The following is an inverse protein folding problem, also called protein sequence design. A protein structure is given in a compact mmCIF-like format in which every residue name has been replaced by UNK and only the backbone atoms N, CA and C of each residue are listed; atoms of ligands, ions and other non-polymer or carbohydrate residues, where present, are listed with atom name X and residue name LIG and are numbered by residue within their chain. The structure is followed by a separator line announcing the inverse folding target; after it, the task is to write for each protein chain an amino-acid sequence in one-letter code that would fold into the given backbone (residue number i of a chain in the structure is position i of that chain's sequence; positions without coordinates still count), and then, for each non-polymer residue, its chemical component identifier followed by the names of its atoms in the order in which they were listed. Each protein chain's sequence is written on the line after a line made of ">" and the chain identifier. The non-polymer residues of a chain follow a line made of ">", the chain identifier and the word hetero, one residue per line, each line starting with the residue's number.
data_IF_365289484042
#
_entry.id   IF_365289484042
#
_cell.length_a   1.000
_cell.length_b   1.000
_cell.length_c   1.000
_cell.angle_alpha   90.00
_cell.angle_beta   90.00
_cell.angle_gamma   90.00
#
_symmetry.space_group_name_H-M   'P 1'
#
loop_
_entity.id
_entity.type
_entity.pdbx_description
1 polymer ?
#
# COMPACT_ATOMS: atom_id res chain seq x y z
N UNK A 1 21.90 13.06 0.65
CA UNK A 1 20.97 12.86 0.32
C UNK A 1 20.15 14.00 1.90
N UNK A 2 19.06 14.50 1.66
CA UNK A 2 18.07 15.11 3.15
C UNK A 2 17.21 13.68 2.93
N UNK A 3 17.22 13.19 4.66
CA UNK A 3 16.56 12.32 5.61
C UNK A 3 15.14 12.93 4.74
N UNK A 4 14.37 11.71 4.07
CA UNK A 4 12.87 11.48 4.33
C UNK A 4 12.10 11.98 5.19
N UNK A 5 12.70 11.55 6.52
CA UNK A 5 11.78 11.44 7.77
C UNK A 5 11.79 12.96 7.93
N UNK A 6 10.91 13.26 9.63
CA UNK A 6 10.89 14.40 10.27
C UNK A 6 11.89 13.61 11.26
N UNK A 7 12.87 14.63 11.79
CA UNK A 7 13.75 14.34 13.06
C UNK A 7 13.05 13.61 14.06
N UNK A 8 11.95 13.91 14.42
CA UNK A 8 11.34 13.83 15.90
C UNK A 8 10.10 13.28 15.48
N UNK A 9 9.40 12.49 16.03
CA UNK A 9 7.93 12.09 15.96
C UNK A 9 7.50 13.36 16.51
N UNK A 10 6.48 14.24 15.73
CA UNK A 10 5.62 15.69 15.97
C UNK A 10 4.35 14.92 16.57
N UNK A 11 4.04 15.17 17.54
CA UNK A 11 2.60 15.29 18.40
C UNK A 11 1.79 15.07 17.11
N UNK A 12 1.11 13.97 17.17
CA UNK A 12 -0.30 13.94 15.80
C UNK A 12 -1.56 14.91 16.25
N UNK A 13 -1.40 16.24 15.64
CA UNK A 13 -2.07 17.10 15.73
C UNK A 13 -3.95 16.79 15.54
N UNK A 14 -4.44 15.84 15.35
CA UNK A 14 -5.35 15.02 15.09
C UNK A 14 -5.62 13.75 14.47
N UNK A 15 -6.96 13.39 14.10
CA UNK A 15 -6.69 11.42 13.45
C UNK A 15 -5.70 12.10 11.73
N UNK A 16 -5.26 10.99 11.73
CA UNK A 16 -4.45 11.15 10.41
C UNK A 16 -5.40 11.57 9.24
N UNK A 17 -5.08 11.97 8.62
CA UNK A 17 -6.12 12.40 7.19
C UNK A 17 -6.07 11.27 6.03
N UNK A 18 -6.60 11.71 5.19
CA UNK A 18 -6.27 11.46 3.22
C UNK A 18 -6.51 12.48 2.57
N UNK A 19 -5.47 12.77 2.17
CA UNK A 19 -5.77 13.66 0.85
C UNK A 19 -6.18 13.01 -0.48
N UNK A 20 -6.96 12.99 -0.83
CA UNK A 20 -6.81 12.12 -2.62
C UNK A 20 -6.73 13.16 -3.52
N UNK A 21 -5.93 12.75 -4.36
CA UNK A 21 -5.52 13.04 -5.60
C UNK A 21 -5.57 12.26 -7.05
N UNK A 22 -6.19 13.56 -7.86
CA UNK A 22 -6.48 13.08 -9.36
C UNK A 22 -5.52 13.42 -9.83
N UNK A 23 -4.26 12.39 -10.42
CA UNK A 23 -3.21 13.41 -11.12
C UNK A 23 -3.41 13.29 -12.38
N UNK A 24 -2.96 14.90 -12.93
CA UNK A 24 -3.38 15.42 -14.42
C UNK A 24 -2.83 14.14 -15.48
N UNK A 25 -2.85 14.29 -16.87
CA UNK A 25 -2.72 13.78 -17.55
C UNK A 25 -0.99 13.58 -17.87
N UNK A 26 -0.21 14.51 -17.70
CA UNK A 26 1.03 14.62 -17.32
C UNK A 26 1.49 13.56 -16.39
N UNK A 27 1.40 13.71 -15.40
CA UNK A 27 1.52 12.71 -14.10
C UNK A 27 1.28 11.44 -14.52
N UNK A 28 0.19 11.23 -14.77
CA UNK A 28 -0.67 9.65 -14.68
C UNK A 28 0.35 8.99 -15.82
N UNK A 29 0.31 10.12 -17.52
CA UNK A 29 1.81 9.57 -18.03
C UNK A 29 2.74 8.80 -17.74
N UNK A 30 3.24 9.92 -16.82
CA UNK A 30 4.72 9.33 -16.06
C UNK A 30 4.54 8.22 -15.08
N UNK A 31 3.37 8.06 -14.33
CA UNK A 31 3.36 6.97 -13.52
C UNK A 31 3.07 5.93 -14.80
N UNK A 32 2.24 5.54 -15.51
CA UNK A 32 2.35 4.58 -16.67
C UNK A 32 3.72 4.23 -17.51
N UNK A 33 4.22 4.97 -17.65
CA UNK A 33 5.75 5.13 -17.88
C UNK A 33 6.93 4.20 -16.96
N UNK A 34 6.70 4.85 -15.37
CA UNK A 34 7.03 4.58 -14.34
C UNK A 34 7.23 2.72 -14.18
N UNK A 35 5.85 2.49 -14.39
CA UNK A 35 5.22 1.03 -13.97
C UNK A 35 6.15 0.38 -15.60
N UNK A 36 6.19 0.83 -16.64
CA UNK A 36 6.55 0.08 -17.99
C UNK A 36 8.21 -0.18 -17.57
N UNK A 37 8.60 0.81 -17.08
CA UNK A 37 10.36 0.92 -17.17
C UNK A 37 10.86 -0.07 -16.00
N UNK A 38 10.07 -0.47 -15.27
CA UNK A 38 10.32 -1.51 -14.32
C UNK A 38 9.97 -2.95 -14.37
N UNK A 39 8.88 -2.85 -15.32
CA UNK A 39 7.86 -4.53 -15.19
C UNK A 39 8.50 -5.69 -15.25
N UNK A 40 9.56 -5.48 -16.29
CA UNK A 40 10.71 -6.58 -16.04
C UNK A 40 11.98 -7.14 -15.10
N UNK A 41 11.93 -6.02 -14.20
CA UNK A 41 12.53 -5.95 -12.73
C UNK A 41 11.72 -6.66 -11.61
N UNK A 42 10.56 -6.60 -11.94
CA UNK A 42 8.99 -6.57 -10.89
C UNK A 42 8.51 -8.40 -11.60
N UNK A 43 8.44 -8.71 -12.78
CA UNK A 43 7.98 -10.02 -12.90
C UNK A 43 9.36 -11.28 -12.61
N UNK A 44 10.94 -10.82 -12.53
CA UNK A 44 11.68 -11.77 -12.13
C UNK A 44 11.52 -11.61 -10.60
N UNK A 45 11.20 -10.92 -9.99
CA UNK A 45 10.82 -10.84 -8.28
C UNK A 45 9.05 -11.09 -7.97
N UNK A 46 8.49 -11.86 -9.01
CA UNK A 46 7.12 -11.80 -8.98
C UNK A 46 5.73 -10.86 -8.74
N UNK A 47 6.06 -9.94 -8.96
CA UNK A 47 5.16 -8.72 -8.26
C UNK A 47 4.14 -8.75 -9.66
N UNK A 48 2.93 -9.05 -9.06
CA UNK A 48 2.00 -8.46 -10.15
C UNK A 48 1.70 -6.57 -10.25
N UNK A 49 1.06 -6.43 -11.27
CA UNK A 49 0.88 -4.70 -11.59
C UNK A 49 -0.86 -4.89 -11.92
N UNK A 50 -1.08 -3.78 -11.80
CA UNK A 50 -2.32 -3.40 -12.67
C UNK A 50 -2.43 -2.45 -13.85
N UNK A 51 -3.19 -2.39 -14.32
CA UNK A 51 -3.69 -1.63 -15.87
C UNK A 51 -4.56 -1.89 -16.32
N UNK A 52 -5.39 -0.88 -17.51
CA UNK A 52 -6.51 -1.24 -18.16
C UNK A 52 -5.76 -1.88 -19.03
N UNK A 53 -7.18 -2.66 -19.73
CA UNK A 53 -6.59 -3.55 -20.96
C UNK A 53 -6.21 -2.80 -21.80
N UNK A 54 -6.65 -1.88 -22.38
CA UNK A 54 -5.67 -0.78 -23.54
C UNK A 54 -4.32 -1.02 -23.21
N UNK A 55 -3.72 -0.76 -21.98
CA UNK A 55 -2.20 -0.55 -21.79
C UNK A 55 -1.60 -1.84 -21.30
N UNK A 56 -2.38 -3.01 -21.53
CA UNK A 56 -1.07 -3.93 -21.35
C UNK A 56 -0.03 -4.42 -22.77
N UNK A 57 -0.43 -4.10 -23.78
CA UNK A 57 0.52 -4.08 -25.34
C UNK A 57 1.48 -3.35 -24.42
N UNK A 58 1.07 -2.33 -24.39
CA UNK A 58 2.50 -1.09 -23.77
C UNK A 58 3.28 -1.43 -22.56
N UNK A 59 3.03 -2.35 -21.42
CA UNK A 59 3.50 -2.23 -20.58
C UNK A 59 4.39 -3.83 -21.03
N UNK A 60 3.65 -4.54 -21.60
CA UNK A 60 4.63 -5.97 -22.44
C UNK A 60 5.73 -4.79 -23.57
N UNK A 61 6.04 -3.84 -24.03
CA UNK A 61 6.44 -3.44 -24.65
C UNK A 61 6.73 -3.69 -26.41
N UNK A 62 5.29 -3.84 -26.49
CA UNK A 62 4.41 -4.51 -28.14
C UNK A 62 4.63 -3.02 -28.88
N UNK A 63 3.66 -1.94 -28.06
CA UNK A 63 4.05 -0.67 -28.83
C UNK A 63 4.88 0.52 -27.97
N UNK A 64 4.86 1.30 -29.20
CA UNK A 64 5.96 2.61 -28.79
C UNK A 64 5.75 3.46 -28.21
N UNK A 65 6.16 4.74 -27.09
CA UNK A 65 5.73 5.41 -26.65
C UNK A 65 4.47 6.50 -27.11
N UNK A 66 4.86 6.62 -28.35
CA UNK A 66 3.70 8.15 -29.71
C UNK A 66 2.64 6.92 -29.74
N UNK A 67 2.26 5.72 -29.68
CA UNK A 67 1.11 4.87 -30.10
C UNK A 67 0.50 4.84 -28.41
N UNK A 68 1.28 4.87 -27.65
CA UNK A 68 0.39 4.70 -26.08
C UNK A 68 -0.11 6.07 -25.92
N UNK A 69 1.01 7.13 -26.08
CA UNK A 69 0.75 8.13 -26.15
C UNK A 69 -0.79 8.67 -26.76
N UNK A 70 -1.17 8.98 -28.03
CA UNK A 70 -2.29 8.30 -28.46
C UNK A 70 -3.33 7.79 -27.83
N UNK A 71 -3.13 6.64 -27.52
CA UNK A 71 -4.04 5.30 -26.52
C UNK A 71 -4.66 5.91 -25.29
N UNK A 72 -3.69 6.92 -24.43
CA UNK A 72 -3.66 7.28 -23.35
C UNK A 72 -4.39 8.43 -23.73
N UNK A 73 -4.50 9.62 -24.37
CA UNK A 73 -5.17 10.49 -24.59
C UNK A 73 -6.64 10.35 -24.88
N UNK A 74 -7.32 9.68 -25.70
CA UNK A 74 -8.10 9.24 -25.53
C UNK A 74 -9.07 7.83 -24.59
N UNK A 75 -8.04 7.17 -23.55
CA UNK A 75 -8.63 6.67 -22.98
C UNK A 75 -8.70 7.41 -21.39
N UNK A 76 -8.14 8.37 -20.95
CA UNK A 76 -7.77 9.69 -19.76
C UNK A 76 -9.15 10.89 -20.21
N UNK A 77 -8.90 11.02 -21.36
CA UNK A 77 -10.60 11.77 -22.04
C UNK A 77 -12.03 11.39 -21.35
N UNK A 78 -11.81 9.65 -21.37
CA UNK A 78 -13.20 8.89 -20.54
C UNK A 78 -13.19 8.40 -19.46
N UNK A 79 -11.85 8.51 -18.38
CA UNK A 79 -11.86 8.15 -16.95
C UNK A 79 -12.41 9.35 -16.54
N UNK A 80 -13.52 8.65 -15.66
CA UNK A 80 -14.06 9.09 -14.50
C UNK A 80 -13.70 8.94 -13.02
N UNK A 81 -12.77 9.38 -12.39
CA UNK A 81 -12.36 8.76 -11.19
C UNK A 81 -13.77 9.20 -9.91
N UNK A 82 -14.59 10.07 -10.43
CA UNK A 82 -15.60 10.00 -9.40
C UNK A 82 -16.30 9.49 -8.30
N UNK A 83 -16.38 8.12 -9.38
CA UNK A 83 -17.17 7.20 -8.24
C UNK A 83 -15.99 6.24 -7.24
N UNK A 84 -14.34 6.28 -7.59
CA UNK A 84 -13.46 5.89 -6.76
C UNK A 84 -13.15 6.78 -5.93
N UNK A 85 -13.38 8.27 -6.46
CA UNK A 85 -12.99 9.52 -4.70
C UNK A 85 -13.87 9.43 -4.22
N UNK A 86 -15.64 9.33 -4.08
CA UNK A 86 -16.47 9.32 -3.24
C UNK A 86 -16.07 7.77 -2.74
N UNK A 87 -16.03 6.72 -3.15
CA UNK A 87 -15.50 5.61 -1.98
C UNK A 87 -14.35 5.52 -1.31
N UNK A 88 -13.13 6.16 -2.15
CA UNK A 88 -11.99 6.49 -0.78
C UNK A 88 -12.80 7.73 0.05
N UNK A 89 -13.43 8.71 -0.10
CA UNK A 89 -13.84 9.98 0.88
C UNK A 89 -14.55 9.36 1.94
N UNK A 90 -15.54 8.27 1.41
CA UNK A 90 -16.49 6.91 2.56
C UNK A 90 -15.66 6.32 2.81
N UNK A 91 -14.56 6.02 2.62
CA UNK A 91 -13.27 4.78 4.03
C UNK A 91 -12.60 5.54 5.00
N UNK A 92 -12.85 6.70 4.62
CA UNK A 92 -12.20 8.06 5.46
C UNK A 92 -11.70 7.67 7.04
N UNK A 93 -13.27 7.65 7.40
CA UNK A 93 -13.28 7.68 9.08
C UNK A 93 -12.74 6.17 9.53
N UNK A 94 -13.13 4.78 8.74
CA UNK A 94 -12.40 3.32 8.72
C UNK A 94 -10.86 3.60 8.95
N UNK A 95 -10.40 4.49 7.78
CA UNK A 95 -9.21 4.58 7.68
C UNK A 95 -8.27 5.38 8.91
N UNK A 96 -9.06 6.56 9.42
CA UNK A 96 -8.86 7.01 10.42
C UNK A 96 -8.52 6.46 11.54
N UNK A 97 -9.86 5.39 12.18
CA UNK A 97 -10.14 4.60 13.16
C UNK A 97 -8.53 3.31 13.18
N UNK A 98 -8.66 2.78 11.55
CA UNK A 98 -7.55 1.83 11.42
C UNK A 98 -6.06 2.52 11.80
N UNK A 99 -5.62 3.56 11.27
CA UNK A 99 -4.09 4.14 11.33
C UNK A 99 -4.21 4.43 13.24
N UNK A 100 -5.45 4.55 13.65
CA UNK A 100 -5.35 5.37 15.29
C UNK A 100 -4.70 3.78 16.24
N UNK A 101 -5.17 2.76 15.34
CA UNK A 101 -4.40 1.59 15.96
C UNK A 101 -3.31 1.51 15.94
N UNK A 102 -2.70 2.22 15.49
CA UNK A 102 -1.52 1.91 14.84
C UNK A 102 -0.21 2.95 16.12
N UNK A 103 -1.08 3.70 17.05
CA UNK A 103 -0.51 5.02 17.69
C UNK A 103 0.28 3.99 18.57
N UNK A 104 0.33 3.28 19.41
CA UNK A 104 0.87 2.19 20.19
C UNK A 104 2.83 2.08 19.67
N UNK A 105 2.44 2.33 18.38
CA UNK A 105 4.09 1.40 17.72
C UNK A 105 5.30 3.05 17.60
N UNK A 106 4.42 4.17 17.88
CA UNK A 106 4.88 5.10 17.82
C UNK A 106 6.23 5.20 18.77
N UNK A 107 5.95 4.89 20.38
CA UNK A 107 7.13 4.91 21.22
C UNK A 107 8.27 3.75 20.84
N UNK A 108 8.14 3.14 19.48
CA UNK A 108 9.53 2.49 18.65
C UNK A 108 10.01 2.92 18.05
N UNK A 109 9.21 3.82 16.87
CA UNK A 109 9.83 4.51 16.19
C UNK A 109 9.00 4.19 14.69
N UNK A 110 7.61 3.68 14.86
CA UNK A 110 6.47 3.88 13.93
C UNK A 110 6.49 5.26 13.40
N UNK A 111 6.14 5.64 11.70
CA UNK A 111 5.83 6.56 11.71
C UNK A 111 4.15 7.00 11.41
N UNK A 112 4.11 8.04 11.54
CA UNK A 112 2.23 8.42 11.50
C UNK A 112 2.39 9.49 11.18
N UNK A 113 2.30 10.10 10.08
CA UNK A 113 1.68 11.16 9.41
C UNK A 113 0.59 11.73 9.42
N UNK A 114 0.54 13.07 9.86
CA UNK A 114 -0.56 13.61 9.67
C UNK A 114 -1.61 13.82 8.60
N UNK A 115 -1.22 13.54 7.01
CA UNK A 115 -1.86 13.42 6.15
C UNK A 115 -1.21 12.51 5.01
N UNK A 116 -1.84 11.58 4.63
CA UNK A 116 -1.48 10.31 3.64
C UNK A 116 -2.25 11.12 2.37
N UNK A 117 -0.61 11.10 1.26
CA UNK A 117 -1.73 11.37 -0.21
C UNK A 117 -1.61 10.14 -0.75
N UNK A 118 -3.50 10.42 -1.15
CA UNK A 118 -3.86 9.37 -2.01
C UNK A 118 -3.96 9.25 -3.54
N UNK A 119 -3.49 8.51 -4.25
CA UNK A 119 -3.51 8.72 -6.06
C UNK A 119 -4.11 8.00 -6.03
N UNK A 120 -5.09 8.32 -6.74
CA UNK A 120 -6.07 7.14 -8.08
C UNK A 120 -4.89 7.02 -9.11
N UNK A 121 -4.57 6.37 -9.73
CA UNK A 121 -3.59 5.77 -10.26
C UNK A 121 -4.53 4.86 -11.87
N UNK A 122 -3.95 5.46 -12.83
CA UNK A 122 -4.32 4.67 -14.05
C UNK A 122 -3.65 3.10 -13.73
N UNK A 123 -2.28 3.13 -13.70
CA UNK A 123 -1.70 2.40 -13.10
C UNK A 123 -0.84 1.71 -12.16
N UNK A 124 -0.83 0.90 -11.42
CA UNK A 124 -0.05 0.55 -10.66
C UNK A 124 0.64 -0.89 -10.29
N UNK A 125 1.47 -0.45 -9.81
CA UNK A 125 2.52 -1.64 -8.98
C UNK A 125 1.66 -2.57 -7.93
N UNK A 126 1.69 -3.66 -7.98
CA UNK A 126 0.37 -4.62 -6.64
C UNK A 126 -0.70 -4.91 -8.03
N UNK A 127 -1.43 -5.50 -6.81
CA UNK A 127 -2.74 -6.01 -7.42
C UNK A 127 -3.71 -5.01 -7.29
N UNK A 128 -3.42 -4.31 -5.68
CA UNK A 128 -4.26 -3.40 -4.66
C UNK A 128 -3.88 -1.78 -5.13
N UNK A 129 -2.90 -2.09 -4.82
CA UNK A 129 -2.17 -0.81 -4.55
C UNK A 129 -0.42 -0.79 -4.41
N UNK A 130 -0.04 0.59 -3.84
CA UNK A 130 1.46 0.73 -3.43
C UNK A 130 1.86 1.84 -2.49
N UNK A 131 2.94 2.16 -2.05
CA UNK A 131 2.91 3.00 -1.15
C UNK A 131 4.66 3.54 -1.73
N UNK A 132 4.54 4.75 -1.52
CA UNK A 132 6.00 5.67 -1.76
C UNK A 132 6.12 6.95 -0.87
N UNK A 133 7.19 6.97 -0.36
CA UNK A 133 8.06 8.34 0.48
C UNK A 133 8.16 8.98 -0.55
N UNK A 134 7.91 10.11 -0.98
CA UNK A 134 8.57 11.36 -1.91
C UNK A 134 9.28 12.36 -0.60
N UNK A 135 9.97 13.17 -0.74
CA UNK A 135 10.49 14.20 -0.47
C UNK A 135 9.99 15.29 -0.88
N UNK A 136 9.07 15.24 -2.04
CA UNK A 136 8.46 16.30 -2.80
C UNK A 136 6.87 16.26 -2.25
N UNK A 137 6.38 14.95 -2.25
CA UNK A 137 5.18 14.68 -2.16
C UNK A 137 4.40 13.86 -0.70
N UNK A 138 5.69 14.34 -0.08
CA UNK A 138 5.52 13.17 1.64
C UNK A 138 5.18 11.72 1.55
N UNK A 139 3.77 11.42 2.09
CA UNK A 139 3.51 10.34 2.14
C UNK A 139 2.56 9.81 0.96
N UNK A 140 2.86 8.92 0.44
CA UNK A 140 2.00 8.48 -0.72
C UNK A 140 1.01 7.58 -1.06
N UNK A 141 0.21 7.12 -0.58
CA UNK A 141 -0.26 5.69 -1.56
C UNK A 141 -1.19 5.87 -2.72
N UNK A 142 -0.44 5.05 -3.59
CA UNK A 142 -0.89 4.51 -4.56
C UNK A 142 -1.92 3.69 -4.78
N UNK A 143 -3.26 4.28 -5.09
CA UNK A 143 -4.79 3.04 -5.39
C UNK A 143 -4.49 2.94 -6.82
N UNK A 144 -4.48 1.89 -7.36
CA UNK A 144 -5.14 1.37 -8.72
C UNK A 144 -6.87 1.58 -8.82
N UNK A 145 -7.39 2.50 -9.55
CA UNK A 145 -8.50 2.72 -10.10
C UNK A 145 -9.17 1.66 -11.12
N UNK A 146 -9.87 0.46 -10.20
CA UNK A 146 -10.53 -0.87 -10.60
C UNK A 146 -11.98 -0.47 -10.78
N UNK A 147 -12.70 -0.89 -11.96
CA UNK A 147 -14.15 -0.28 -12.11
C UNK A 147 -14.75 -1.81 -11.78
N UNK A 148 -14.01 -2.83 -11.28
CA UNK A 148 -14.77 -3.88 -11.19
C UNK A 148 -13.20 -4.92 -9.56
N UNK A 149 -13.83 -5.09 -8.60
CA UNK A 149 -12.71 -5.33 -7.46
C UNK A 149 -12.91 -6.87 -7.07
N UNK A 150 -12.98 -7.95 -8.01
CA UNK A 150 -13.19 -9.10 -8.02
C UNK A 150 -11.75 -9.90 -7.38
N UNK A 151 -12.27 -10.53 -6.09
CA UNK A 151 -11.11 -11.60 -5.18
C UNK A 151 -10.23 -11.42 -4.67
N UNK A 152 -10.32 -11.06 -3.53
CA UNK A 152 -9.61 -11.05 -2.27
C UNK A 152 -8.30 -10.21 -1.91
N UNK A 153 -8.91 -9.93 -0.22
CA UNK A 153 -7.42 -8.38 -0.56
C UNK A 153 -7.96 -6.90 -1.12
N UNK A 154 -9.67 -6.87 -1.21
CA UNK A 154 -10.12 -6.33 -2.46
C UNK A 154 -11.06 -5.12 -1.73
N UNK A 155 -11.08 -4.87 -0.30
CA UNK A 155 -11.59 -3.73 -0.21
C UNK A 155 -10.82 -2.41 0.19
N UNK A 156 -11.43 -1.12 -0.44
CA UNK A 156 -9.99 0.48 -0.59
C UNK A 156 -9.51 0.33 0.97
N UNK A 157 -10.55 0.22 1.90
CA UNK A 157 -9.87 0.35 3.43
C UNK A 157 -8.87 -0.82 3.54
N UNK A 158 -8.41 -1.79 3.58
CA UNK A 158 -7.99 -3.24 3.76
C UNK A 158 -6.38 -2.38 3.14
N UNK A 159 -6.47 -1.55 1.73
CA UNK A 159 -5.44 -1.85 1.04
C UNK A 159 -5.09 -0.33 1.83
N UNK A 160 -5.69 0.58 1.68
CA UNK A 160 -5.22 2.14 2.59
C UNK A 160 -4.26 1.61 3.38
N UNK A 161 -5.14 0.60 4.47
CA UNK A 161 -4.27 0.54 5.79
C UNK A 161 -3.02 -0.65 5.68
N UNK A 162 -3.24 -1.15 5.03
CA UNK A 162 -1.76 -2.30 4.51
C UNK A 162 -0.46 -1.23 3.93
N UNK A 163 -1.15 -0.16 2.67
CA UNK A 163 -0.03 0.71 2.54
C UNK A 163 -0.09 1.47 3.50
N UNK A 164 -0.58 2.07 4.66
CA UNK A 164 -0.05 2.81 5.72
C UNK A 164 0.82 2.44 6.63
N UNK A 165 0.36 1.09 6.65
CA UNK A 165 1.27 0.12 7.60
C UNK A 165 2.68 0.41 7.01
N UNK A 166 2.96 0.14 5.68
CA UNK A 166 4.47 0.31 5.04
C UNK A 166 4.97 1.24 5.57
N UNK A 167 4.19 2.40 5.40
CA UNK A 167 4.53 3.73 5.43
C UNK A 167 5.31 3.98 6.76
N UNK A 168 4.73 3.46 7.86
CA UNK A 168 4.99 3.25 9.03
C UNK A 168 5.98 2.50 9.25
N UNK A 169 6.43 1.18 8.64
CA UNK A 169 7.50 0.39 9.30
C UNK A 169 8.58 0.57 8.29
N UNK A 170 8.81 1.21 7.26
CA UNK A 170 9.53 1.65 6.31
C UNK A 170 10.83 1.91 7.16
N UNK A 171 11.04 2.59 7.68
CA UNK A 171 12.34 2.75 8.34
C UNK A 171 12.77 1.62 9.20
N UNK A 172 12.03 0.76 9.83
CA UNK A 172 12.18 -0.77 10.15
C UNK A 172 12.60 -1.48 9.43
N UNK A 173 12.34 -1.51 8.54
CA UNK A 173 12.35 -2.75 6.95
C UNK A 173 13.81 -2.65 6.37
N UNK A 174 14.58 -0.86 6.68
CA UNK A 174 15.83 -0.92 6.24
C UNK A 174 16.87 -0.73 6.65
N UNK A 175 16.71 -0.73 8.44
CA UNK A 175 17.18 -1.28 9.83
C UNK A 175 17.53 -2.93 9.69
N UNK A 176 16.41 -3.49 9.74
CA UNK A 176 16.36 -4.87 9.44
C UNK A 176 17.26 -5.99 8.09
N UNK A 177 16.78 -4.86 7.17
CA UNK A 177 17.31 -5.48 6.05
C UNK A 177 16.85 -7.25 5.38
N UNK A 178 15.07 -6.75 5.64
CA UNK A 178 14.20 -7.46 5.01
C UNK A 178 14.04 -7.69 3.34
N UNK A 179 13.99 -8.97 2.86
CA UNK A 179 13.35 -8.97 1.87
C UNK A 179 12.02 -8.48 1.14
N UNK A 180 11.49 -8.85 0.44
CA UNK A 180 10.16 -8.18 0.28
C UNK A 180 8.95 -8.87 1.06
N UNK A 181 9.24 -10.50 0.55
CA UNK A 181 8.42 -11.68 0.67
C UNK A 181 7.83 -11.37 2.19
N UNK A 182 9.35 -11.41 3.46
CA UNK A 182 9.02 -10.83 4.30
C UNK A 182 8.67 -9.78 5.14
N UNK A 183 8.82 -8.90 4.31
CA UNK A 183 8.02 -7.36 4.78
C UNK A 183 6.53 -7.19 4.33
N UNK A 184 6.25 -7.72 3.62
CA UNK A 184 4.79 -8.19 2.82
C UNK A 184 4.01 -8.92 3.84
N UNK A 185 4.63 -10.15 4.50
CA UNK A 185 3.88 -11.06 5.29
C UNK A 185 4.30 -10.29 6.59
N UNK A 186 4.65 -9.85 7.50
CA UNK A 186 4.93 -8.78 8.73
C UNK A 186 3.90 -7.44 8.08
N UNK A 187 3.43 -6.83 7.28
CA UNK A 187 2.62 -6.22 7.27
C UNK A 187 0.98 -6.73 6.68
N UNK A 188 0.99 -7.60 5.90
CA UNK A 188 -0.44 -8.62 6.12
C UNK A 188 -0.38 -9.18 7.59
N UNK A 189 0.29 -9.60 8.35
CA UNK A 189 0.31 -10.02 9.68
C UNK A 189 -0.15 -8.89 10.45
N UNK A 190 0.25 -7.60 10.44
CA UNK A 190 0.38 -6.55 11.64
C UNK A 190 -0.84 -5.91 11.03
N UNK A 191 -0.90 -5.81 9.54
CA UNK A 191 -2.47 -4.63 9.31
C UNK A 191 -3.64 -6.01 9.82
N UNK A 192 -3.82 -7.43 9.65
CA UNK A 192 -4.82 -7.68 9.55
C UNK A 192 -4.84 -7.87 11.80
N UNK A 193 -3.99 -7.82 12.62
CA UNK A 193 -3.61 -7.79 13.55
C UNK A 193 -4.33 -6.48 14.37
N UNK A 194 -3.92 -5.62 13.44
CA UNK A 194 -3.75 -3.85 14.38
C UNK A 194 -5.33 -3.38 14.06
N UNK A 195 -6.07 -3.92 12.96
CA UNK A 195 -7.44 -4.25 12.21
C UNK A 195 -8.13 -5.05 13.43
N UNK A 196 -8.60 -4.67 14.22
CA UNK A 196 -9.65 -5.24 15.24
C UNK A 196 -10.72 -5.38 14.95
N UNK A 197 -11.41 -6.75 14.56
CA UNK A 197 -12.24 -7.44 14.47
C UNK A 197 -13.62 -7.30 14.40
N UNK A 198 -13.55 -5.80 14.68
CA UNK A 198 -15.03 -4.95 14.48
C UNK A 198 -14.51 -3.79 13.67
N UNK A 199 -13.64 -4.03 12.75
CA UNK A 199 -13.42 -2.90 11.64
C UNK A 199 -13.86 -3.72 10.17
N UNK A 200 -13.28 -5.14 10.58
CA UNK A 200 -13.54 -5.89 8.99
C UNK A 200 -14.91 -6.62 8.85
N UNK A 201 -15.49 -6.60 7.95
CA UNK A 201 -16.77 -7.79 7.78
C UNK A 201 -15.85 -9.31 8.26
N UNK A 202 -16.80 -9.85 8.83
CA UNK A 202 -16.49 -11.34 9.43
C UNK A 202 -16.13 -12.10 8.28
N UNK A 203 -16.38 -12.09 6.71
CA UNK A 203 -16.35 -12.41 5.70
C UNK A 203 -14.91 -12.64 5.15
N UNK A 204 -14.05 -11.95 5.35
CA UNK A 204 -12.95 -11.36 5.55
C UNK A 204 -11.53 -12.16 6.60
N UNK A 205 -11.90 -11.75 7.92
CA UNK A 205 -11.49 -12.98 9.30
C UNK A 205 -11.52 -14.81 9.00
N UNK A 206 -12.22 -14.80 7.70
CA UNK A 206 -12.05 -15.92 7.81
C UNK A 206 -11.06 -16.97 6.26
N UNK A 207 -10.42 -16.38 6.01
CA UNK A 207 -9.45 -16.30 5.19
C UNK A 207 -7.89 -16.19 5.93
N UNK A 208 -8.37 -14.80 7.03
CA UNK A 208 -6.76 -15.48 8.10
C UNK A 208 -7.44 -15.71 9.26
N UNK A 209 -8.38 -17.04 9.42
CA UNK A 209 -8.20 -18.18 10.18
C UNK A 209 -7.25 -19.32 9.61
N UNK A 210 -7.38 -19.76 8.26
CA UNK A 210 -6.44 -20.73 7.52
C UNK A 210 -4.93 -20.65 8.09
N UNK A 211 -4.72 -18.53 8.12
CA UNK A 211 -3.39 -18.09 8.16
C UNK A 211 -2.98 -18.83 9.41
N UNK A 212 -3.92 -17.97 10.63
CA UNK A 212 -3.82 -18.24 11.80
C UNK A 212 -3.47 -19.90 12.83
N UNK A 213 -4.27 -20.51 12.04
CA UNK A 213 -4.78 -21.86 12.45
C UNK A 213 -3.36 -22.44 11.89
N UNK A 214 -2.91 -22.54 10.70
CA UNK A 214 -1.25 -23.15 9.78
C UNK A 214 -0.26 -22.17 10.22
N UNK A 215 -0.11 -20.82 11.14
CA UNK A 215 0.94 -19.94 11.08
C UNK A 215 2.05 -20.76 12.07
N UNK A 216 1.31 -20.48 13.73
CA UNK A 216 2.64 -20.58 14.51
C UNK A 216 3.18 -22.28 14.56
N UNK A 217 3.40 -22.77 14.15
CA UNK A 217 4.08 -23.67 13.36
C UNK A 217 4.63 -23.31 12.65
N UNK A 218 4.89 -22.69 11.55
CA UNK A 218 5.13 -22.90 10.31
C UNK A 218 6.29 -20.84 10.26
N UNK A 219 5.88 -20.19 11.17
CA UNK A 219 6.30 -18.99 11.16
C UNK A 219 6.53 -18.32 12.66
N UNK A 220 7.49 -18.17 13.08
CA UNK A 220 8.22 -17.97 14.48
C UNK A 220 7.74 -16.46 14.64
N UNK A 221 7.41 -16.04 14.02
CA UNK A 221 7.36 -13.99 14.48
C UNK A 221 5.89 -14.37 14.97
N UNK A 222 4.94 -15.14 14.82
CA UNK A 222 3.34 -15.27 15.10
C UNK A 222 3.67 -16.30 16.43
N UNK A 223 4.96 -16.92 16.37
CA UNK A 223 4.44 -17.83 17.55
C UNK A 223 5.25 -16.64 18.94
N UNK A 224 5.75 -15.84 18.17
CA UNK A 224 6.06 -14.53 19.39
C UNK A 224 5.18 -13.52 19.77
N UNK A 225 3.97 -14.03 19.69
CA UNK A 225 2.78 -12.74 20.02
C UNK A 225 2.86 -12.48 21.16
N UNK A 226 3.55 -12.62 21.88
CA UNK A 226 3.33 -12.29 23.72
C UNK A 226 4.13 -10.98 23.68
N UNK A 227 5.12 -10.69 22.68
CA UNK A 227 6.46 -9.91 22.94
C UNK A 227 5.99 -8.33 21.72
N UNK A 228 6.55 -7.57 21.99
CA UNK A 228 6.14 -6.29 21.32
C UNK A 228 6.78 -6.60 19.90
N UNK A 229 5.96 -6.34 18.55
CA UNK A 229 6.70 -6.42 17.36
C UNK A 229 8.21 -6.37 16.94
N UNK A 230 8.63 -5.21 17.93
CA UNK A 230 9.94 -4.87 17.72
C UNK A 230 11.22 -5.88 17.66
N UNK A 231 10.60 -6.51 19.08
CA UNK A 231 11.18 -7.85 19.74
C UNK A 231 11.30 -9.12 18.86
N UNK A 232 9.73 -8.96 18.31
CA UNK A 232 9.46 -10.19 17.23
C UNK A 232 10.05 -9.97 15.76
N UNK A 233 10.32 -9.28 15.65
CA UNK A 233 11.32 -8.38 14.33
C UNK A 233 12.60 -9.14 14.75
N UNK A 234 12.92 -8.52 15.33
CA UNK A 234 14.82 -8.91 16.24
C UNK A 234 15.38 -9.80 16.38
N UNK A 235 14.34 -11.27 16.81
CA UNK A 235 14.35 -12.55 16.95
C UNK A 235 14.02 -13.25 15.68
N UNK A 236 13.30 -12.80 14.77
CA UNK A 236 13.14 -13.29 13.72
C UNK A 236 14.08 -13.59 12.73
N UNK A 237 15.05 -12.02 12.61
CA UNK A 237 16.14 -12.16 11.49
C UNK A 237 17.18 -12.97 12.59
N UNK A 238 17.28 -13.77 13.74
CA UNK A 238 18.25 -14.37 14.48
C UNK A 238 17.90 -15.87 14.11
N UNK A 239 16.78 -16.06 13.40
CA UNK A 239 16.42 -18.05 13.02
C UNK A 239 16.83 -18.27 11.42
#
# INVERSE_FOLDING_TARGET
>A
MKEPYPKNPQEVKGPPSMNIIIPNALQARAICRDVRNNVVAWREKDYGFSCPPEFNSYLEGKVSDEDFDKTFDKWYKSWDPNDEVQRLQNCNPTFQKGVKAYQPLQDWGFFIPDQYNVVITPCSIGIGGGYRLSSTMGPTISMYYRRNWEKGFRTPEGCLLHEAYHIGIEKFILEFGLNQDEKERIVDICSQEALVPSILPKSHLQQSKKIKELSPVIDPFLAMKELPVPERLRRYKNL
#
